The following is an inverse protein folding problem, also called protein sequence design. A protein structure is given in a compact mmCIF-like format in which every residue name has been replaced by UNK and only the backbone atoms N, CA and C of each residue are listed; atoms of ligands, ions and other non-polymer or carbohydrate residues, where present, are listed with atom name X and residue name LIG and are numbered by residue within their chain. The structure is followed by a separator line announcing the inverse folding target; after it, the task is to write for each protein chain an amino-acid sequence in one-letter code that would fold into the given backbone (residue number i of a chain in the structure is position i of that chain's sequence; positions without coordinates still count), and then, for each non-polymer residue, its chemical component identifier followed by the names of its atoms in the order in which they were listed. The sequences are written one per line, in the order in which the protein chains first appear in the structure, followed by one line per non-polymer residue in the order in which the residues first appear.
data_IF_455411110586
#
_entry.id   IF_455411110586
#
_cell.length_a   1.000
_cell.length_b   1.000
_cell.length_c   1.000
_cell.angle_alpha   90.00
_cell.angle_beta   90.00
_cell.angle_gamma   90.00
#
_symmetry.space_group_name_H-M   'P 1'
#
loop_
_entity.id
_entity.type
_entity.pdbx_description
1 polymer ?
#
# COMPACT_ATOMS: atom_id res chain seq x y z
N UNK A 1 17.16 -19.85 -1.89
CA UNK A 1 16.28 -18.34 -1.32
C UNK A 1 15.19 -18.57 -1.17
N UNK A 2 14.92 -18.19 0.43
CA UNK A 2 13.58 -18.76 1.26
C UNK A 2 12.42 -18.20 0.57
N UNK A 3 11.38 -18.86 -0.06
CA UNK A 3 10.32 -18.40 -0.84
C UNK A 3 9.73 -17.20 -0.01
N UNK A 4 9.71 -16.19 -0.46
CA UNK A 4 9.20 -14.74 0.37
C UNK A 4 7.29 -15.42 0.19
N UNK A 5 7.17 -15.75 1.53
CA UNK A 5 5.70 -15.82 1.45
C UNK A 5 4.71 -14.75 0.84
N UNK A 6 3.52 -14.83 0.46
CA UNK A 6 2.76 -13.72 0.39
C UNK A 6 1.85 -12.91 1.29
N UNK A 7 1.65 -14.44 1.96
CA UNK A 7 1.06 -14.00 3.04
C UNK A 7 1.59 -14.13 4.53
N UNK A 8 1.33 -13.69 5.20
CA UNK A 8 1.43 -13.64 7.24
C UNK A 8 0.80 -15.51 7.13
N UNK A 9 1.15 -15.48 8.45
CA UNK A 9 0.87 -16.96 9.11
C UNK A 9 -0.77 -16.69 9.29
N UNK A 10 -1.00 -15.89 10.14
CA UNK A 10 -2.26 -15.12 10.60
C UNK A 10 -3.35 -15.07 9.34
N UNK A 11 -2.78 -14.51 8.25
CA UNK A 11 -3.64 -14.22 6.66
C UNK A 11 -4.10 -15.75 5.64
N UNK A 12 -2.93 -16.52 6.09
CA UNK A 12 -3.04 -18.26 5.75
C UNK A 12 -3.78 -18.72 6.34
N UNK A 13 -3.95 -18.75 7.59
CA UNK A 13 -5.06 -19.27 8.69
C UNK A 13 -6.21 -18.79 8.24
N UNK A 14 -6.66 -17.44 8.13
CA UNK A 14 -7.65 -16.99 8.10
C UNK A 14 -8.05 -17.43 6.92
N UNK A 15 -7.58 -17.75 5.80
CA UNK A 15 -7.89 -17.72 4.27
C UNK A 15 -8.11 -19.34 4.06
N UNK A 16 -7.39 -20.13 4.12
CA UNK A 16 -6.91 -21.78 3.84
C UNK A 16 -7.65 -22.62 5.28
N UNK A 17 -7.45 -22.10 6.35
CA UNK A 17 -8.08 -23.34 7.07
C UNK A 17 -9.75 -22.69 7.10
N UNK A 18 -10.59 -23.75 8.02
CA UNK A 18 -11.53 -23.92 8.55
C UNK A 18 -11.61 -23.30 9.52
N UNK A 19 -13.17 -22.30 10.22
CA UNK A 19 -12.98 -21.69 10.95
C UNK A 19 -13.41 -22.14 12.04
N UNK A 20 -12.90 -21.86 13.38
CA UNK A 20 -12.57 -22.34 14.74
C UNK A 20 -13.04 -22.03 15.67
N UNK A 21 -14.34 -20.94 15.60
CA UNK A 21 -15.21 -20.17 16.25
C UNK A 21 -16.60 -20.52 16.19
N UNK A 22 -17.70 -20.75 17.18
CA UNK A 22 -18.80 -21.37 16.91
C UNK A 22 -19.88 -20.36 15.85
N UNK A 23 -19.92 -19.36 15.63
CA UNK A 23 -20.61 -17.62 15.24
C UNK A 23 -19.98 -18.19 13.37
N UNK A 24 -18.47 -18.06 13.20
CA UNK A 24 -17.97 -18.69 11.69
C UNK A 24 -18.25 -19.79 11.18
N UNK A 25 -18.58 -20.97 12.20
CA UNK A 25 -18.98 -22.36 11.67
C UNK A 25 -20.43 -22.52 11.46
N UNK A 26 -21.01 -21.85 12.22
CA UNK A 26 -22.38 -21.70 12.18
C UNK A 26 -23.05 -21.29 10.68
N UNK A 27 -22.10 -19.85 10.55
CA UNK A 27 -22.10 -19.20 8.99
C UNK A 27 -22.15 -19.66 8.08
N UNK A 28 -20.48 -20.50 8.22
CA UNK A 28 -19.92 -21.60 6.97
C UNK A 28 -20.73 -22.80 6.70
N UNK A 29 -21.27 -23.03 7.68
CA UNK A 29 -21.70 -24.79 7.46
C UNK A 29 -22.78 -25.71 8.05
N UNK A 30 -23.80 -24.37 8.07
CA UNK A 30 -25.41 -24.52 8.49
C UNK A 30 -25.81 -25.17 6.67
N UNK A 31 -26.37 -26.68 7.05
CA UNK A 31 -26.91 -27.09 5.74
C UNK A 31 -28.42 -26.71 5.44
N UNK A 32 -28.72 -27.31 4.55
CA UNK A 32 -30.05 -26.41 3.83
C UNK A 32 -31.17 -27.74 3.85
N UNK A 33 -32.13 -28.10 3.89
CA UNK A 33 -33.17 -29.05 4.20
C UNK A 33 -32.73 -30.05 2.57
N UNK A 34 -32.45 -29.62 1.64
CA UNK A 34 -31.61 -30.07 0.47
C UNK A 34 -30.75 -31.04 0.63
N UNK A 35 -29.54 -30.45 1.47
CA UNK A 35 -28.10 -31.16 1.65
C UNK A 35 -28.74 -32.50 2.51
N UNK A 36 -29.24 -31.64 4.02
CA UNK A 36 -29.40 -33.21 4.54
C UNK A 36 -30.59 -34.31 4.26
N UNK A 37 -31.24 -33.94 3.53
CA UNK A 37 -32.03 -35.31 2.69
C UNK A 37 -31.07 -35.89 1.63
N UNK A 38 -29.92 -35.19 1.13
CA UNK A 38 -29.21 -35.56 0.29
C UNK A 38 -27.69 -36.27 0.95
N UNK A 39 -27.99 -35.72 2.02
CA UNK A 39 -26.83 -36.49 3.33
C UNK A 39 -27.13 -38.00 3.70
N UNK A 40 -28.88 -37.46 4.23
CA UNK A 40 -29.13 -38.98 4.92
C UNK A 40 -29.46 -39.85 3.88
N UNK A 41 -29.77 -39.88 2.76
CA UNK A 41 -29.62 -40.96 1.87
C UNK A 41 -28.11 -41.69 1.87
N UNK A 42 -27.04 -40.84 2.40
CA UNK A 42 -26.12 -42.35 2.54
C UNK A 42 -25.95 -42.87 3.31
N UNK A 43 -26.20 -44.70 3.45
CA UNK A 43 -25.80 -45.76 4.27
C UNK A 43 -25.06 -45.21 5.48
N UNK A 44 -25.94 -45.31 6.62
CA UNK A 44 -24.46 -45.71 8.11
C UNK A 44 -24.16 -44.04 8.45
N UNK A 45 -23.65 -44.01 9.63
CA UNK A 45 -23.67 -42.54 10.03
C UNK A 45 -22.32 -41.91 9.85
N UNK A 46 -21.54 -43.16 9.47
CA UNK A 46 -20.04 -43.21 9.12
C UNK A 46 -20.02 -42.19 7.68
N UNK A 47 -20.54 -42.43 6.69
CA UNK A 47 -21.21 -41.70 5.66
C UNK A 47 -21.53 -40.76 5.59
N UNK A 48 -22.47 -40.57 6.27
CA UNK A 48 -23.65 -39.58 7.01
C UNK A 48 -22.88 -38.88 6.78
N UNK A 49 -21.75 -38.78 7.99
CA UNK A 49 -20.84 -37.57 8.72
C UNK A 49 -20.20 -37.00 7.50
N UNK A 50 -18.82 -38.34 6.81
CA UNK A 50 -18.22 -38.29 6.26
C UNK A 50 -18.50 -37.13 4.95
N UNK A 51 -19.28 -37.14 4.56
CA UNK A 51 -20.00 -36.47 3.15
C UNK A 51 -20.37 -35.38 3.93
N UNK A 52 -20.88 -35.38 4.70
CA UNK A 52 -21.35 -33.99 5.51
C UNK A 52 -20.14 -33.15 5.98
N UNK A 53 -18.70 -33.67 6.24
CA UNK A 53 -17.23 -33.07 6.33
C UNK A 53 -16.78 -32.63 5.03
N UNK A 54 -17.02 -33.45 4.17
CA UNK A 54 -16.65 -33.21 2.76
C UNK A 54 -17.35 -32.21 2.00
N UNK A 55 -18.59 -31.89 1.95
CA UNK A 55 -19.07 -30.57 1.33
C UNK A 55 -19.34 -29.25 2.10
N UNK A 56 -18.96 -29.56 3.45
CA UNK A 56 -18.76 -28.45 4.42
C UNK A 56 -16.91 -28.09 4.06
N UNK A 57 -16.59 -28.70 3.41
CA UNK A 57 -15.24 -28.20 3.59
C UNK A 57 -15.01 -27.48 2.06
N UNK A 58 -15.70 -28.36 1.34
CA UNK A 58 -15.34 -27.66 -0.32
C UNK A 58 -16.36 -26.52 -0.31
N UNK A 59 -17.29 -26.16 0.44
CA UNK A 59 -18.24 -24.78 0.37
C UNK A 59 -17.32 -24.19 1.22
N UNK A 60 -16.34 -24.03 2.16
CA UNK A 60 -15.61 -23.19 2.77
C UNK A 60 -14.24 -23.94 3.74
N UNK A 61 -13.44 -23.88 3.57
CA UNK A 61 -12.75 -22.85 2.45
C UNK A 61 -12.21 -22.77 0.76
N UNK A 62 -13.09 -24.21 0.40
CA UNK A 62 -12.93 -24.75 -1.01
C UNK A 62 -11.80 -25.33 -1.31
N UNK A 63 -11.02 -26.07 -0.94
CA UNK A 63 -9.80 -27.25 -0.75
C UNK A 63 -10.82 -28.38 -0.99
N UNK A 64 -11.80 -29.00 -0.60
CA UNK A 64 -12.36 -30.12 0.12
C UNK A 64 -11.69 -30.31 1.22
N UNK A 65 -12.14 -31.73 1.84
CA UNK A 65 -11.20 -32.46 2.95
C UNK A 65 -10.54 -33.53 2.50
N UNK A 66 -8.75 -33.22 2.73
CA UNK A 66 -7.67 -33.86 2.42
C UNK A 66 -7.25 -35.37 3.34
N UNK A 67 -7.17 -36.41 2.52
CA UNK A 67 -6.81 -37.54 3.67
C UNK A 67 -5.70 -37.36 4.36
N UNK A 68 -5.89 -37.30 5.68
CA UNK A 68 -4.70 -37.01 6.54
C UNK A 68 -5.03 -35.90 7.20
N UNK A 69 -6.10 -34.80 6.70
CA UNK A 69 -6.25 -33.55 7.62
C UNK A 69 -7.56 -34.04 8.67
N UNK A 70 -6.95 -33.13 9.58
CA UNK A 70 -8.11 -33.36 10.63
C UNK A 70 -8.66 -32.27 10.81
N UNK A 71 -9.95 -32.69 10.98
CA UNK A 71 -11.09 -31.77 11.07
C UNK A 71 -11.26 -31.49 12.61
N UNK A 72 -11.22 -30.23 12.38
CA UNK A 72 -11.34 -29.03 13.67
C UNK A 72 -12.96 -29.66 14.64
N UNK A 73 -12.42 -30.11 15.98
CA UNK A 73 -13.61 -30.34 16.46
C UNK A 73 -14.86 -30.11 16.57
N UNK A 74 -14.73 -28.77 17.12
CA UNK A 74 -16.07 -27.73 16.51
C UNK A 74 -16.45 -27.76 15.47
N UNK A 75 -15.91 -27.92 14.50
CA UNK A 75 -16.56 -28.27 12.86
C UNK A 75 -17.09 -29.68 12.69
N UNK A 76 -16.35 -30.74 13.37
CA UNK A 76 -17.20 -31.93 13.78
C UNK A 76 -18.13 -32.21 14.22
N UNK A 77 -18.48 -31.64 15.92
CA UNK A 77 -19.56 -31.53 16.44
C UNK A 77 -20.90 -30.65 16.00
N UNK A 78 -20.74 -29.29 15.26
CA UNK A 78 -21.51 -28.75 14.52
C UNK A 78 -21.87 -29.67 13.48
N UNK A 79 -21.44 -30.02 12.74
CA UNK A 79 -21.79 -30.92 11.73
C UNK A 79 -22.63 -32.41 11.75
N UNK A 80 -21.90 -32.83 12.97
CA UNK A 80 -22.48 -34.37 13.38
C UNK A 80 -23.78 -33.95 14.23
N UNK A 81 -24.16 -32.74 14.91
CA UNK A 81 -25.13 -32.60 15.58
C UNK A 81 -26.32 -32.52 14.21
N UNK A 82 -26.05 -31.39 13.43
CA UNK A 82 -27.16 -31.10 12.11
C UNK A 82 -27.75 -32.35 11.23
N UNK A 83 -26.67 -33.41 11.07
CA UNK A 83 -26.92 -34.85 10.89
C UNK A 83 -27.31 -36.14 11.77
N UNK A 84 -27.21 -35.73 13.13
CA UNK A 84 -28.12 -36.43 14.24
C UNK A 84 -27.75 -37.63 14.00
N UNK A 85 -25.87 -37.73 14.07
CA UNK A 85 -24.83 -38.55 14.36
C UNK A 85 -23.78 -38.34 15.75
N UNK A 86 -22.95 -39.26 15.99
CA UNK A 86 -22.02 -39.12 17.52
C UNK A 86 -21.15 -38.96 15.92
N UNK A 87 -20.24 -37.80 16.69
CA UNK A 87 -19.19 -37.61 15.80
C UNK A 87 -18.00 -38.49 15.53
N UNK A 88 -18.29 -39.46 16.88
CA UNK A 88 -17.18 -40.77 16.74
C UNK A 88 -17.34 -41.48 15.74
N UNK A 89 -18.85 -41.31 14.53
CA UNK A 89 -18.81 -42.15 13.60
C UNK A 89 -17.64 -41.89 12.36
N UNK A 90 -17.43 -40.71 12.16
CA UNK A 90 -16.39 -40.56 11.48
C UNK A 90 -15.08 -41.39 11.60
N UNK A 91 -15.02 -41.91 12.36
CA UNK A 91 -13.85 -42.79 12.15
C UNK A 91 -13.91 -44.26 11.41
N UNK A 92 -15.29 -44.77 11.81
CA UNK A 92 -15.76 -45.87 10.20
C UNK A 92 -15.79 -44.99 8.93
N UNK A 93 -15.85 -44.14 9.17
CA UNK A 93 -15.92 -43.08 7.03
C UNK A 93 -15.23 -43.57 6.28
N UNK A 94 -14.99 -44.02 5.09
CA UNK A 94 -14.11 -44.43 4.25
C UNK A 94 -13.23 -45.17 4.34
N UNK A 95 -13.57 -46.23 5.08
CA UNK A 95 -12.03 -47.50 5.32
C UNK A 95 -11.94 -48.23 4.10
N UNK A 96 -13.08 -48.43 3.05
CA UNK A 96 -12.67 -48.49 1.46
C UNK A 96 -12.34 -47.27 0.85
N UNK A 97 -11.23 -46.76 0.51
CA UNK A 97 -10.76 -45.69 -0.20
C UNK A 97 -11.76 -45.42 -1.06
N UNK A 98 -12.56 -46.35 -2.05
CA UNK A 98 -13.45 -46.20 -3.40
C UNK A 98 -14.59 -45.62 -2.82
N UNK A 99 -14.98 -45.37 -1.50
CA UNK A 99 -16.46 -45.17 -1.10
C UNK A 99 -16.07 -43.53 -0.91
N UNK A 100 -14.45 -43.01 -0.61
CA UNK A 100 -14.44 -41.60 -0.50
C UNK A 100 -14.86 -41.03 -2.21
N UNK A 101 -13.81 -41.94 -2.76
CA UNK A 101 -13.86 -41.29 -3.86
C UNK A 101 -15.00 -40.95 -4.68
N UNK A 102 -15.90 -42.36 -4.50
CA UNK A 102 -17.10 -42.04 -5.34
C UNK A 102 -18.24 -40.91 -4.59
N UNK A 103 -17.77 -40.46 -3.40
CA UNK A 103 -18.64 -39.67 -2.11
C UNK A 103 -18.06 -38.12 -2.96
N UNK A 104 -16.99 -37.91 -3.43
CA UNK A 104 -16.39 -36.68 -3.73
C UNK A 104 -16.93 -36.53 -5.18
N UNK A 105 -16.92 -37.34 -5.94
CA UNK A 105 -17.46 -37.43 -7.09
C UNK A 105 -19.04 -37.06 -6.93
N UNK A 106 -19.71 -37.60 -5.93
CA UNK A 106 -21.19 -37.21 -6.44
C UNK A 106 -21.43 -35.91 -6.06
N UNK A 107 -20.29 -35.17 -4.93
CA UNK A 107 -19.93 -33.88 -4.08
C UNK A 107 -19.63 -32.81 -5.48
N UNK A 108 -19.01 -32.92 -6.38
CA UNK A 108 -18.25 -32.42 -7.53
C UNK A 108 -20.02 -32.30 -8.16
N UNK A 109 -20.30 -33.29 -8.74
CA UNK A 109 -21.43 -32.88 -9.35
C UNK A 109 -22.91 -32.04 -8.79
N UNK A 110 -23.29 -32.45 -7.23
CA UNK A 110 -24.10 -32.02 -6.79
C UNK A 110 -23.81 -30.83 -6.98
N UNK A 111 -22.48 -29.93 -6.08
CA UNK A 111 -21.87 -28.28 -5.97
C UNK A 111 -21.65 -28.14 -7.55
N UNK A 112 -21.63 -28.87 -8.61
CA UNK A 112 -21.52 -28.08 -9.84
C UNK A 112 -20.27 -27.59 -9.89
N UNK A 113 -19.08 -28.45 -8.77
CA UNK A 113 -17.91 -28.03 -8.72
C UNK A 113 -16.37 -28.83 -9.74
N UNK A 114 -15.74 -27.79 -10.24
CA UNK A 114 -14.69 -28.49 -11.18
C UNK A 114 -13.06 -28.31 -10.68
N UNK A 115 -12.38 -29.21 -11.20
CA UNK A 115 -10.87 -28.99 -10.31
C UNK A 115 -10.45 -27.89 -11.12
N UNK A 116 -9.48 -27.43 -10.36
CA UNK A 116 -8.49 -25.94 -10.42
C UNK A 116 -7.48 -26.97 -12.00
N UNK A 117 -7.34 -26.26 -13.09
CA UNK A 117 -6.31 -27.17 -14.20
C UNK A 117 -5.14 -26.03 -14.40
N UNK A 118 -4.39 -26.49 -15.48
CA UNK A 118 -3.26 -25.48 -15.81
C UNK A 118 -4.16 -24.53 -16.65
N UNK A 119 -4.87 -24.71 -17.46
CA UNK A 119 -5.39 -23.69 -18.17
C UNK A 119 -6.08 -22.54 -17.11
N UNK A 120 -6.30 -22.41 -16.23
CA UNK A 120 -7.27 -21.39 -15.50
C UNK A 120 -5.67 -20.68 -14.77
N UNK A 121 -4.52 -21.04 -15.15
CA UNK A 121 -3.49 -20.42 -14.38
C UNK A 121 -3.29 -18.69 -14.88
N UNK A 122 -3.54 -18.52 -16.12
CA UNK A 122 -3.76 -17.28 -16.56
C UNK A 122 -4.43 -16.52 -16.28
N UNK A 123 -5.44 -16.91 -15.96
CA UNK A 123 -7.23 -15.94 -15.84
C UNK A 123 -6.91 -15.75 -14.20
N UNK A 124 -6.41 -17.18 -13.78
CA UNK A 124 -6.05 -16.85 -12.19
C UNK A 124 -5.08 -16.03 -11.93
N UNK A 125 -3.87 -15.68 -12.80
CA UNK A 125 -2.97 -14.76 -12.37
C UNK A 125 -4.10 -13.20 -12.81
N UNK A 126 -4.69 -12.67 -14.29
CA UNK A 126 -5.24 -12.00 -14.64
C UNK A 126 -6.64 -11.24 -13.11
N UNK A 127 -7.12 -12.43 -12.35
CA UNK A 127 -8.00 -11.95 -11.28
C UNK A 127 -6.74 -11.35 -10.51
N UNK A 128 -5.67 -12.03 -10.06
CA UNK A 128 -4.81 -11.70 -8.74
C UNK A 128 -4.25 -10.30 -9.43
N UNK A 129 -4.19 -9.85 -10.56
CA UNK A 129 -3.28 -8.97 -11.48
C UNK A 129 -4.32 -7.61 -10.82
N UNK A 130 -5.41 -8.19 -11.33
CA UNK A 130 -6.47 -6.75 -11.20
C UNK A 130 -6.94 -6.35 -9.61
N UNK A 131 -7.03 -7.56 -9.05
CA UNK A 131 -6.66 -7.40 -7.31
C UNK A 131 -5.58 -6.02 -6.44
N UNK A 132 -4.75 -6.10 -8.04
CA UNK A 132 -3.19 -5.82 -6.99
C UNK A 132 -3.48 -4.44 -7.53
N UNK A 133 -4.12 -3.89 -8.67
CA UNK A 133 -3.89 -2.29 -9.11
C UNK A 133 -4.10 -1.54 -7.98
N UNK A 134 -4.59 -2.06 -7.06
CA UNK A 134 -4.68 -0.68 -6.23
C UNK A 134 -3.77 -1.71 -4.46
N UNK A 135 -3.33 -2.34 -4.45
CA UNK A 135 -2.55 -2.84 -3.34
C UNK A 135 -1.58 -3.86 -3.93
N UNK A 136 -0.67 -3.73 -2.63
CA UNK A 136 0.59 -4.98 -3.05
C UNK A 136 0.71 -6.06 -1.85
N UNK A 137 -0.62 -5.65 -0.38
CA UNK A 137 -0.74 -6.38 0.63
C UNK A 137 -1.47 -7.93 0.17
N UNK A 138 -0.80 -9.00 0.36
CA UNK A 138 -0.99 -10.48 -0.21
C UNK A 138 -2.44 -10.54 0.02
N UNK A 139 -2.93 -10.33 1.47
CA UNK A 139 -4.49 -11.11 1.64
C UNK A 139 -5.02 -10.22 0.99
N UNK A 140 -5.79 -9.39 0.73
CA UNK A 140 -6.57 -9.17 0.15
C UNK A 140 -6.36 -9.38 -1.04
N UNK A 141 -5.35 -9.67 -2.26
CA UNK A 141 -5.07 -10.20 -3.34
C UNK A 141 -5.32 -11.68 -3.19
N UNK A 142 -5.02 -12.30 -2.55
CA UNK A 142 -5.34 -13.93 -2.69
C UNK A 142 -6.80 -14.12 -2.26
N UNK A 143 -7.79 -13.01 -1.25
CA UNK A 143 -8.95 -13.19 -1.31
C UNK A 143 -9.59 -12.84 -2.06
N UNK A 144 -9.45 -11.97 -3.16
CA UNK A 144 -10.22 -11.60 -4.21
C UNK A 144 -9.86 -12.60 -5.11
N UNK A 145 -9.08 -13.13 -5.50
CA UNK A 145 -8.82 -14.81 -6.23
C UNK A 145 -9.36 -15.62 -5.55
N UNK A 146 -9.54 -16.06 -4.51
CA UNK A 146 -10.39 -17.17 -3.50
C UNK A 146 -12.15 -16.61 -4.36
N UNK A 147 -12.03 -15.55 -3.66
CA UNK A 147 -13.56 -15.79 -4.04
C UNK A 147 -14.24 -15.54 -5.12
N UNK A 148 -13.29 -15.16 -6.74
CA UNK A 148 -13.35 -15.50 -7.67
C UNK A 148 -13.66 -16.87 -8.39
N UNK A 149 -12.46 -17.99 -8.00
CA UNK A 149 -12.99 -18.89 -8.01
C UNK A 149 -13.78 -19.70 -7.68
N UNK A 150 -14.39 -19.41 -6.76
CA UNK A 150 -15.11 -19.82 -5.83
C UNK A 150 -16.85 -19.57 -6.54
N UNK A 151 -16.65 -18.37 -7.00
CA UNK A 151 -17.18 -17.47 -8.31
C UNK A 151 -17.74 -18.97 -9.07
N UNK A 152 -16.66 -19.00 -9.77
CA UNK A 152 -17.01 -19.63 -11.02
C UNK A 152 -16.87 -21.31 -10.44
N UNK A 153 -16.74 -21.95 -9.52
CA UNK A 153 -17.24 -23.16 -8.77
C UNK A 153 -16.10 -23.75 -9.51
N UNK A 154 -14.69 -23.58 -8.96
CA UNK A 154 -13.63 -24.15 -9.05
C UNK A 154 -12.78 -24.45 -7.96
N UNK A 155 -12.82 -26.11 -7.60
CA UNK A 155 -12.07 -26.29 -6.34
C UNK A 155 -10.48 -25.57 -6.23
N UNK A 156 -10.39 -25.20 -5.37
CA UNK A 156 -9.17 -24.10 -4.72
C UNK A 156 -8.11 -25.36 -4.82
N UNK A 157 -6.81 -24.80 -5.82
CA UNK A 157 -5.57 -25.56 -5.53
C UNK A 157 -5.17 -25.24 -4.40
N UNK A 158 -4.27 -26.19 -4.06
CA UNK A 158 -3.13 -25.97 -2.78
C UNK A 158 -2.71 -24.56 -2.85
N UNK A 159 -2.78 -24.29 -1.62
CA UNK A 159 -2.58 -23.10 -0.90
C UNK A 159 -0.96 -22.74 -1.58
N UNK A 160 0.13 -22.86 -1.56
CA UNK A 160 1.06 -22.58 -2.56
C UNK A 160 0.88 -22.25 -3.75
N UNK A 161 -0.35 -22.66 -4.25
CA UNK A 161 -0.52 -22.42 -6.21
C UNK A 161 -1.26 -21.34 -5.84
N UNK A 162 -2.25 -20.66 -5.20
CA UNK A 162 -2.82 -19.49 -4.90
C UNK A 162 -1.57 -18.41 -4.72
N UNK A 163 -0.87 -18.94 -3.96
CA UNK A 163 0.01 -17.46 -3.03
C UNK A 163 1.29 -17.43 -4.29
N UNK A 164 1.32 -18.68 -5.33
CA UNK A 164 2.32 -17.79 -6.08
C UNK A 164 1.57 -17.52 -7.10
N UNK A 165 0.34 -18.01 -7.27
CA UNK A 165 -0.61 -17.09 -8.53
C UNK A 165 -0.70 -15.25 -7.93
N UNK A 166 -0.97 -15.26 -6.75
CA UNK A 166 -1.08 -14.28 -6.13
C UNK A 166 0.39 -13.30 -6.19
N UNK A 167 1.54 -13.93 -6.47
CA UNK A 167 2.65 -13.31 -6.50
C UNK A 167 3.07 -13.11 -7.73
N UNK A 168 2.70 -14.06 -8.78
CA UNK A 168 2.57 -13.37 -10.19
C UNK A 168 1.55 -12.26 -10.62
N UNK A 169 0.19 -12.47 -10.25
CA UNK A 169 -0.40 -11.32 -10.01
C UNK A 169 -0.10 -9.93 -9.73
N UNK A 170 0.71 -9.98 -8.34
CA UNK A 170 1.31 -8.68 -7.87
C UNK A 170 1.90 -8.36 -8.55
N UNK A 171 3.28 -8.93 -9.50
CA UNK A 171 4.51 -8.84 -10.20
C UNK A 171 3.84 -8.55 -11.47
N UNK A 172 2.91 -8.59 -12.11
CA UNK A 172 2.22 -8.10 -13.61
C UNK A 172 1.68 -6.76 -13.03
N UNK A 173 0.92 -6.95 -12.29
CA UNK A 173 0.11 -5.58 -12.11
C UNK A 173 1.40 -4.26 -11.45
N UNK A 174 2.56 -4.52 -10.89
CA UNK A 174 3.60 -3.67 -10.98
C UNK A 174 4.68 -3.47 -11.64
N UNK A 175 4.08 -4.19 -12.88
CA UNK A 175 4.57 -4.54 -14.36
C UNK A 175 3.68 -3.36 -15.42
N UNK A 176 2.63 -3.44 -15.00
CA UNK A 176 1.26 -2.58 -16.04
C UNK A 176 1.67 -1.39 -15.58
N UNK A 177 1.56 -1.22 -14.34
CA UNK A 177 1.68 0.34 -13.71
C UNK A 177 3.06 1.04 -13.75
N UNK A 178 4.11 0.40 -14.11
CA UNK A 178 5.23 1.22 -14.55
C UNK A 178 5.35 1.35 -16.12
N UNK A 179 5.01 0.29 -17.07
CA UNK A 179 4.39 0.47 -18.36
C UNK A 179 3.40 1.67 -18.57
N UNK A 180 2.48 1.75 -18.06
CA UNK A 180 1.19 2.59 -18.14
C UNK A 180 1.55 3.98 -17.81
N UNK A 181 2.71 4.45 -16.55
CA UNK A 181 3.07 5.46 -15.85
C UNK A 181 4.45 6.44 -17.56
N UNK A 182 5.23 5.24 -17.40
CA UNK A 182 6.03 5.38 -19.04
C UNK A 182 5.42 5.78 -20.23
N UNK A 183 4.04 5.61 -20.55
CA UNK A 183 3.96 5.39 -21.71
C UNK A 183 3.81 6.30 -22.74
N UNK A 184 3.92 7.56 -22.16
CA UNK A 184 4.09 9.02 -22.76
C UNK A 184 5.35 9.66 -22.70
N UNK A 185 6.65 8.35 -22.03
CA UNK A 185 7.91 9.61 -21.83
C UNK A 185 8.69 9.27 -23.49
N UNK A 186 9.36 10.31 -23.47
CA UNK A 186 10.17 10.22 -25.27
C UNK A 186 11.11 9.64 -24.71
N UNK A 187 12.07 8.94 -25.68
CA UNK A 187 14.01 8.35 -25.35
C UNK A 187 14.41 9.31 -24.53
N UNK A 188 14.55 10.82 -25.33
CA UNK A 188 15.33 11.92 -24.77
C UNK A 188 15.19 12.08 -23.06
N UNK A 189 13.48 11.83 -23.22
CA UNK A 189 13.41 11.95 -21.86
C UNK A 189 14.03 10.96 -20.66
N UNK A 190 13.79 9.41 -21.30
CA UNK A 190 14.43 8.75 -19.95
C UNK A 190 15.78 8.35 -20.04
N UNK A 191 16.30 9.11 -21.26
CA UNK A 191 17.97 9.20 -21.31
C UNK A 191 18.24 10.56 -19.71
N UNK A 192 17.51 11.69 -19.85
CA UNK A 192 17.71 12.29 -18.97
C UNK A 192 17.32 12.39 -17.13
N UNK A 193 16.30 11.22 -17.36
CA UNK A 193 15.84 10.49 -16.07
C UNK A 193 16.93 9.14 -15.77
N UNK A 194 17.47 8.62 -16.49
CA UNK A 194 18.41 7.83 -16.68
C UNK A 194 19.86 8.50 -15.54
N UNK A 195 20.20 9.92 -16.13
CA UNK A 195 21.43 10.56 -15.55
C UNK A 195 20.85 11.33 -14.13
N UNK A 196 19.91 11.20 -14.17
CA UNK A 196 19.48 11.16 -12.70
C UNK A 196 20.44 10.71 -11.51
N UNK A 197 20.78 9.40 -12.06
CA UNK A 197 21.66 8.45 -10.73
C UNK A 197 22.68 8.79 -10.69
N UNK A 198 22.96 8.98 -11.61
CA UNK A 198 24.82 8.92 -12.11
C UNK A 198 25.22 9.99 -11.66
N UNK A 199 26.31 9.93 -10.30
CA UNK A 199 27.11 10.99 -9.88
C UNK A 199 27.72 12.19 -10.96
N UNK A 200 27.11 13.57 -10.56
CA UNK A 200 27.23 14.78 -11.63
C UNK A 200 28.84 15.33 -10.33
N UNK A 201 29.93 15.50 -11.49
CA UNK A 201 31.17 16.07 -10.44
C UNK A 201 31.22 17.18 -9.93
N UNK A 202 30.73 18.28 -10.60
CA UNK A 202 30.27 19.08 -10.15
C UNK A 202 29.37 19.18 -8.41
N UNK A 203 28.66 18.25 -8.80
CA UNK A 203 27.67 18.75 -7.96
C UNK A 203 28.40 17.51 -6.57
N UNK A 204 29.03 16.84 -6.68
CA UNK A 204 29.77 15.85 -6.34
C UNK A 204 28.69 14.86 -5.61
N UNK A 205 27.45 14.71 -6.47
CA UNK A 205 26.33 13.57 -5.77
C UNK A 205 25.23 13.65 -7.28
N UNK A 206 24.50 12.70 -7.16
CA UNK A 206 23.90 12.42 -8.18
C UNK A 206 22.71 13.23 -8.05
N UNK A 207 22.17 14.31 -9.77
CA UNK A 207 21.19 15.03 -9.70
C UNK A 207 20.07 15.09 -8.78
N UNK A 208 19.47 13.42 -8.83
CA UNK A 208 18.21 12.68 -7.93
C UNK A 208 18.78 13.24 -6.37
N UNK A 209 19.23 12.99 -6.19
CA UNK A 209 20.30 13.75 -4.39
C UNK A 209 20.05 15.02 -4.61
N UNK A 210 20.72 16.14 -4.93
CA UNK A 210 21.04 17.48 -5.23
C UNK A 210 19.28 17.91 -5.48
N UNK A 211 18.44 17.71 -6.23
CA UNK A 211 16.94 17.79 -6.39
C UNK A 211 16.13 17.58 -4.62
N UNK A 212 16.47 16.78 -3.85
CA UNK A 212 15.98 16.41 -2.77
C UNK A 212 16.60 17.21 -1.42
N UNK A 213 17.61 18.03 -2.01
CA UNK A 213 17.96 19.01 -0.42
C UNK A 213 17.76 20.07 -0.89
N UNK A 214 16.54 20.58 -0.69
CA UNK A 214 16.06 21.55 -0.20
C UNK A 214 16.54 22.91 0.56
N UNK A 215 17.31 23.95 0.26
CA UNK A 215 17.18 24.71 1.10
C UNK A 215 16.48 25.51 1.75
N UNK A 216 16.87 25.64 3.71
CA UNK A 216 15.58 25.89 4.11
C UNK A 216 15.77 27.38 5.07
N UNK A 217 16.94 28.14 4.61
CA UNK A 217 17.30 29.37 5.09
C UNK A 217 16.77 30.28 4.29
N UNK A 218 16.12 31.56 5.28
CA UNK A 218 16.04 32.55 4.75
C UNK A 218 16.32 33.40 3.84
N UNK A 219 17.07 33.54 3.02
CA UNK A 219 18.08 33.72 2.09
C UNK A 219 18.07 33.80 0.36
N UNK A 220 18.59 35.10 0.11
CA UNK A 220 18.74 35.07 -1.83
C UNK A 220 19.31 33.83 -2.48
N UNK A 221 20.60 33.55 -1.79
CA UNK A 221 21.23 31.99 -1.91
C UNK A 221 20.23 30.80 -1.80
N UNK A 222 19.34 30.52 -1.18
CA UNK A 222 18.56 29.75 -0.94
C UNK A 222 17.13 29.62 -2.22
N UNK A 223 17.18 31.11 -2.26
CA UNK A 223 15.29 31.11 -2.84
C UNK A 223 16.38 30.97 -4.66
N UNK A 224 17.82 31.29 -4.62
CA UNK A 224 18.07 31.13 -5.88
C UNK A 224 18.27 29.25 -6.07
N UNK A 225 18.75 28.50 -4.79
CA UNK A 225 19.19 27.24 -5.14
C UNK A 225 17.88 26.29 -5.41
N UNK A 226 16.54 27.28 -4.71
CA UNK A 226 14.75 25.91 -4.83
C UNK A 226 14.93 26.58 -6.55
N UNK A 227 15.12 27.69 -7.31
CA UNK A 227 14.83 28.08 -8.49
C UNK A 227 15.24 27.07 -8.99
N UNK A 228 17.01 27.28 -8.92
CA UNK A 228 17.88 26.51 -10.25
C UNK A 228 17.09 24.81 -10.11
N UNK A 229 16.54 24.48 -8.96
CA UNK A 229 16.23 23.13 -8.76
C UNK A 229 15.07 23.11 -9.29
N UNK A 230 14.23 23.41 -9.19
CA UNK A 230 12.59 23.82 -10.04
C UNK A 230 12.76 23.63 -11.71
N UNK A 231 14.10 24.88 -11.91
CA UNK A 231 13.79 25.15 -13.26
C UNK A 231 14.97 23.67 -13.84
N UNK A 232 15.54 23.00 -13.37
CA UNK A 232 16.15 21.80 -13.94
C UNK A 232 14.87 20.69 -13.95
N UNK A 233 13.81 20.29 -13.08
CA UNK A 233 12.77 19.56 -12.85
C UNK A 233 12.00 19.74 -13.77
N UNK A 234 11.33 21.29 -13.97
CA UNK A 234 10.77 21.61 -15.41
C UNK A 234 11.35 21.24 -16.78
N UNK A 235 12.58 21.54 -16.80
CA UNK A 235 13.39 21.45 -18.61
C UNK A 235 13.25 20.01 -18.58
N UNK A 236 12.92 19.08 -17.78
CA UNK A 236 12.51 17.34 -18.07
C UNK A 236 11.09 17.47 -18.62
N UNK A 237 10.22 18.40 -18.65
CA UNK A 237 9.30 18.67 -19.40
C UNK A 237 8.23 17.08 -19.24
N UNK A 238 8.20 16.57 -17.65
CA UNK A 238 7.32 15.47 -17.66
C UNK A 238 5.47 16.17 -17.34
N UNK A 239 4.87 15.84 -18.38
CA UNK A 239 3.60 16.20 -17.66
C UNK A 239 2.82 15.67 -16.70
N UNK A 240 2.52 16.00 -15.53
CA UNK A 240 1.96 15.44 -14.24
C UNK A 240 0.63 15.06 -14.50
N UNK A 241 -0.24 15.32 -15.98
CA UNK A 241 -1.16 14.17 -16.21
C UNK A 241 -1.27 12.73 -16.23
N UNK A 242 0.26 12.57 -16.87
CA UNK A 242 0.70 11.01 -16.08
C UNK A 242 0.12 9.91 -14.93
N UNK A 243 0.13 11.04 -13.58
CA UNK A 243 -0.81 10.39 -12.57
C UNK A 243 -1.66 9.63 -12.67
N UNK A 244 -2.78 10.37 -13.82
CA UNK A 244 -3.90 9.42 -13.99
C UNK A 244 -3.78 8.10 -14.75
N UNK A 245 -2.95 7.92 -15.20
CA UNK A 245 -2.63 6.46 -16.30
C UNK A 245 -2.66 5.11 -14.69
N UNK A 246 -2.55 5.50 -13.64
CA UNK A 246 -2.12 4.55 -12.80
C UNK A 246 -3.34 4.65 -11.47
N UNK A 247 -3.57 3.69 -10.60
CA UNK A 247 -3.82 3.95 -9.15
C UNK A 247 -3.31 4.93 -7.86
N UNK A 248 -3.96 5.91 -7.74
CA UNK A 248 -2.92 7.00 -6.84
C UNK A 248 -2.54 6.02 -5.75
N UNK A 249 -2.26 5.25 -5.16
CA UNK A 249 -1.55 4.24 -4.53
C UNK A 249 -0.44 4.14 -4.74
N UNK A 250 -0.65 3.87 -5.60
CA UNK A 250 0.39 3.15 -6.92
C UNK A 250 1.56 4.26 -7.23
N UNK A 251 0.74 4.97 -7.43
CA UNK A 251 1.84 6.25 -7.97
C UNK A 251 2.31 6.93 -6.82
N UNK A 252 1.80 7.08 -5.38
CA UNK A 252 2.63 7.67 -3.95
C UNK A 252 3.48 6.92 -3.39
N UNK A 253 3.21 5.31 -3.96
CA UNK A 253 3.89 4.19 -3.62
C UNK A 253 5.60 4.29 -4.56
N UNK A 254 5.57 4.64 -5.65
CA UNK A 254 6.93 5.54 -6.64
C UNK A 254 7.32 6.34 -5.87
N UNK A 255 6.45 7.53 -5.67
CA UNK A 255 7.13 8.49 -4.65
C UNK A 255 7.74 8.76 -3.65
N UNK A 256 6.99 8.18 -2.68
CA UNK A 256 7.45 7.44 -1.41
C UNK A 256 8.83 6.53 -1.33
N UNK A 257 8.86 5.50 -2.40
CA UNK A 257 10.17 4.53 -2.74
C UNK A 257 11.40 5.84 -3.27
N UNK A 258 11.13 6.26 -4.38
CA UNK A 258 11.81 7.64 -4.97
C UNK A 258 12.10 8.60 -3.79
N UNK A 259 11.76 9.02 -2.90
CA UNK A 259 11.96 9.97 -1.87
C UNK A 259 13.05 9.86 -1.21
N UNK A 260 13.30 8.27 -0.95
CA UNK A 260 14.27 7.63 0.41
C UNK A 260 15.74 6.56 -0.28
N UNK A 261 15.20 5.85 -1.30
CA UNK A 261 16.12 5.00 -1.97
C UNK A 261 17.18 6.05 -2.78
N UNK A 262 18.23 5.82 -2.15
CA UNK A 262 19.77 6.25 -2.99
C UNK A 262 19.63 5.68 -3.92
N UNK A 263 20.62 6.75 -5.21
CA UNK A 263 21.10 6.31 -6.00
C UNK A 263 21.37 4.88 -6.51
N UNK A 264 22.44 4.28 -6.10
CA UNK A 264 22.84 3.26 -6.36
C UNK A 264 21.64 2.00 -6.01
N UNK A 265 21.04 2.33 -5.06
CA UNK A 265 19.72 1.37 -4.80
C UNK A 265 18.58 1.24 -6.08
N UNK A 266 18.08 2.29 -6.38
CA UNK A 266 17.81 2.91 -7.85
C UNK A 266 17.89 1.92 -8.85
N UNK A 267 19.70 2.49 -8.94
CA UNK A 267 20.13 1.33 -10.23
C UNK A 267 20.45 -0.09 -10.37
N UNK A 268 19.92 -0.72 -9.04
CA UNK A 268 19.74 -2.01 -9.00
C UNK A 268 18.50 -2.43 -9.46
N UNK A 269 17.11 -1.80 -9.83
CA UNK A 269 16.15 -2.31 -10.10
C UNK A 269 15.96 -2.53 -11.60
N UNK A 270 14.77 -3.16 -11.55
CA UNK A 270 14.57 -3.61 -13.39
C UNK A 270 14.49 -1.80 -14.19
N UNK A 271 14.72 -1.79 -15.18
CA UNK A 271 14.56 -0.76 -15.97
C UNK A 271 13.42 -0.15 -16.13
N UNK A 272 12.25 -0.46 -16.23
CA UNK A 272 10.34 0.06 -16.04
C UNK A 272 10.49 0.15 -14.58
N UNK A 273 10.44 -0.22 -13.43
CA UNK A 273 10.41 0.32 -12.08
C UNK A 273 11.28 1.59 -11.76
N UNK A 274 12.51 1.41 -12.00
CA UNK A 274 13.56 2.43 -11.58
C UNK A 274 13.28 3.71 -12.50
N UNK A 275 12.93 3.68 -13.68
CA UNK A 275 12.30 5.22 -14.43
C UNK A 275 10.91 5.66 -13.74
N UNK A 276 9.77 4.37 -13.47
CA UNK A 276 8.55 4.91 -12.60
C UNK A 276 8.90 5.76 -11.46
N UNK A 277 9.60 4.76 -10.85
CA UNK A 277 10.35 5.43 -9.23
C UNK A 277 10.70 6.97 -9.46
N UNK A 278 11.25 7.13 -10.25
CA UNK A 278 12.06 8.36 -10.85
C UNK A 278 11.67 9.44 -11.03
N UNK A 279 10.21 9.18 -12.18
CA UNK A 279 9.36 9.99 -13.13
C UNK A 279 8.22 10.40 -11.79
N UNK A 280 7.95 9.63 -11.24
CA UNK A 280 6.69 9.19 -10.11
C UNK A 280 7.34 10.93 -8.71
N UNK A 281 9.08 10.22 -8.51
CA UNK A 281 9.50 11.45 -7.84
C UNK A 281 9.91 13.11 -8.23
N UNK A 282 10.43 12.85 -9.63
CA UNK A 282 10.12 14.61 -10.15
C UNK A 282 8.89 15.42 -10.04
N UNK A 283 8.00 14.57 -10.21
CA UNK A 283 6.32 15.34 -10.39
C UNK A 283 6.28 15.52 -8.85
N UNK A 284 6.72 14.86 -7.75
CA UNK A 284 6.10 15.06 -7.13
C UNK A 284 7.50 16.26 -6.02
N UNK A 285 8.48 16.28 -6.66
CA UNK A 285 9.69 17.44 -6.27
C UNK A 285 9.57 18.40 -6.91
N UNK A 286 8.73 18.41 -8.51
CA UNK A 286 8.19 20.17 -8.83
C UNK A 286 7.20 20.20 -7.98
N UNK A 287 6.50 19.78 -7.51
CA UNK A 287 5.19 20.46 -6.56
C UNK A 287 6.00 20.83 -5.10
N UNK A 288 6.99 20.60 -4.63
CA UNK A 288 7.40 20.31 -3.36
C UNK A 288 8.22 21.84 -3.16
N UNK A 289 8.96 21.67 -4.59
CA UNK A 289 9.94 22.78 -4.77
C UNK A 289 9.24 23.94 -5.44
N UNK A 290 8.54 23.87 -5.38
CA UNK A 290 7.01 24.99 -6.24
C UNK A 290 6.57 25.89 -4.58
N UNK A 291 6.08 25.27 -4.02
CA UNK A 291 5.68 25.18 -2.30
C UNK A 291 6.73 25.96 -1.50
N UNK A 292 8.42 24.76 -1.63
CA UNK A 292 9.02 25.39 -0.86
C UNK A 292 9.78 26.98 -1.29
N UNK A 293 9.60 27.37 -2.93
CA UNK A 293 9.42 28.45 -3.16
C UNK A 293 9.07 29.66 -2.68
N UNK A 294 7.37 29.22 -2.71
CA UNK A 294 6.62 30.23 -1.78
C UNK A 294 6.86 30.50 -1.03
N UNK A 295 7.22 29.39 0.43
CA UNK A 295 7.41 29.34 1.60
C UNK A 295 8.49 30.35 1.87
N UNK A 296 9.94 30.07 0.90
CA UNK A 296 10.46 30.57 0.95
C UNK A 296 10.85 32.67 0.65
N UNK A 297 9.76 32.88 -0.13
CA UNK A 297 9.74 33.85 -0.24
C UNK A 297 9.03 34.78 0.74
N UNK A 298 8.15 34.04 1.50
CA UNK A 298 6.86 34.42 2.31
C UNK A 298 8.09 35.03 3.47
N UNK A 299 9.01 34.00 3.60
CA UNK A 299 10.06 34.09 4.75
C UNK A 299 10.74 35.28 4.70
N UNK A 300 10.96 35.12 3.45
CA UNK A 300 12.18 36.48 3.24
C UNK A 300 11.48 37.75 3.20
N UNK A 301 9.98 38.25 2.91
CA UNK A 301 9.54 39.22 2.76
C UNK A 301 9.43 39.71 4.41
N UNK A 302 8.69 38.66 4.74
CA UNK A 302 8.30 38.89 6.67
C UNK A 302 9.76 38.90 7.32
N UNK A 303 10.93 38.73 7.23
CA UNK A 303 12.30 39.12 7.98
C UNK A 303 12.70 40.39 7.22
N UNK A 304 12.11 41.59 5.78
CA UNK A 304 12.35 42.52 5.87
C UNK A 304 11.71 43.30 6.27
N UNK A 305 10.41 43.20 6.47
CA UNK A 305 9.45 43.64 7.20
C UNK A 305 9.92 43.86 8.80
N UNK A 306 10.37 42.80 9.62
CA UNK A 306 10.73 42.29 10.41
C UNK A 306 11.94 43.12 11.15
N UNK A 307 12.93 43.34 9.94
CA UNK A 307 14.11 44.47 9.78
C UNK A 307 13.60 46.33 9.93
N UNK A 308 12.74 46.24 9.04
CA UNK A 308 11.77 47.59 8.35
C UNK A 308 11.34 48.09 10.44
N UNK A 309 10.40 47.35 10.98
CA UNK A 309 10.13 47.38 12.30
C UNK A 309 11.04 47.80 13.20
N UNK A 310 11.89 46.86 13.38
CA UNK A 310 13.72 47.06 14.44
C UNK A 310 14.01 48.09 14.02
N UNK A 311 14.24 48.87 12.60
CA UNK A 311 14.81 49.79 12.45
C UNK A 311 14.30 50.97 12.87
N UNK A 312 12.69 50.93 12.75
CA UNK A 312 11.51 52.16 13.37
C UNK A 312 11.68 52.00 14.70
N UNK A 313 11.73 50.86 15.56
CA UNK A 313 11.35 50.91 16.65
C UNK A 313 13.07 51.64 17.57
N UNK A 314 13.79 51.33 16.90
CA UNK A 314 15.25 51.86 17.40
C UNK A 314 15.10 53.47 17.37
N UNK A 315 14.71 53.83 15.72
CA UNK A 315 14.69 55.43 15.62
C UNK A 315 13.96 56.10 17.20
N UNK A 316 12.79 55.34 16.96
CA UNK A 316 12.06 56.10 18.03
C UNK A 316 12.52 55.79 19.09
N UNK A 317 13.10 55.08 19.75
CA UNK A 317 13.85 54.54 20.98
C UNK A 317 15.02 55.86 21.17
N UNK A 318 15.49 55.95 20.11
CA UNK A 318 16.60 57.16 20.19
C UNK A 318 16.53 58.77 20.09
N UNK A 319 14.93 59.29 20.06
CA UNK A 319 14.17 59.99 19.40
C UNK A 319 13.88 60.85 20.54
N UNK A 320 12.74 59.09 21.29
CA UNK A 320 12.60 59.94 22.34
C UNK A 320 13.48 59.53 23.70
N UNK A 321 14.60 59.13 24.02
CA UNK A 321 15.96 59.44 24.52
C UNK A 321 16.23 61.26 24.40
N UNK A 322 16.66 61.61 23.04
CA UNK A 322 17.16 63.37 23.56
C UNK A 322 15.88 63.70 23.29
N UNK A 323 14.84 63.68 23.04
CA UNK A 323 13.39 64.52 23.35
C UNK A 323 13.72 64.63 24.78
N UNK A 324 13.83 63.22 25.61
CA UNK A 324 13.61 63.33 27.24
C UNK A 324 14.94 63.82 27.75
N UNK A 325 15.80 64.20 26.90
CA UNK A 325 17.10 64.87 27.62
C UNK A 325 16.95 66.57 27.55
N UNK A 326 16.16 66.92 26.08
CA UNK A 326 15.70 68.49 25.70
C UNK A 326 15.47 68.70 27.03
N UNK A 327 13.95 68.18 26.87
CA UNK A 327 12.95 68.34 27.71
C UNK A 327 13.19 68.78 29.49
N UNK A 328 14.52 67.69 30.04
CA UNK A 328 15.61 67.64 31.00
C UNK A 328 16.25 68.91 30.57
N UNK A 329 16.91 69.57 29.82
CA UNK A 329 17.50 70.60 29.87
C UNK A 329 16.22 71.59 29.84
N UNK A 330 15.72 71.88 29.40
CA UNK A 330 14.41 72.79 29.52
C UNK A 330 14.23 72.91 30.71
N UNK A 331 13.86 71.79 31.38
CA UNK A 331 12.98 71.86 32.84
C UNK A 331 14.28 72.63 33.88
N UNK A 332 15.72 71.97 33.57
CA UNK A 332 16.34 72.73 34.51
C UNK A 332 16.74 74.22 34.05
N UNK A 333 16.65 75.27 32.72
CA UNK A 333 16.83 76.41 32.45
C UNK A 333 15.84 76.66 33.23
N UNK A 334 14.41 76.71 33.02
CA UNK A 334 13.27 77.01 33.55
C UNK A 334 13.44 76.92 35.36
N UNK A 335 14.28 75.82 35.88
CA UNK A 335 14.35 76.34 37.40
C UNK A 335 14.86 77.10 37.54
N UNK A 336 16.39 77.07 37.15
CA UNK A 336 17.36 78.44 37.07
C UNK A 336 17.02 79.92 36.80
N UNK A 337 16.14 79.71 36.16
CA UNK A 337 15.42 81.55 35.78
C UNK A 337 14.20 81.39 36.91
N UNK A 338 13.59 80.93 37.47
CA UNK A 338 12.57 80.85 38.72
C UNK A 338 13.44 80.89 40.04
N UNK A 339 14.85 80.55 40.56
CA UNK A 339 15.14 80.87 41.20
C UNK A 339 16.17 82.24 40.94
N UNK A 340 16.40 82.73 39.72
CA UNK A 340 17.20 83.93 39.17
C UNK A 340 16.01 85.27 39.88
N UNK A 341 14.79 84.86 39.64
CA UNK A 341 13.61 85.80 39.92
C UNK A 341 13.51 86.04 41.58
N UNK A 342 13.88 85.04 42.46
CA UNK A 342 13.45 85.15 44.03
C UNK A 342 15.17 85.80 44.78
N UNK A 343 15.94 86.14 43.71
CA UNK A 343 16.88 86.97 44.32
C UNK A 343 16.72 88.40 43.72
#
# INVERSE_FOLDING_TARGET
MARRSLLTGDERRRLFEPPVTDREVARCYTFSAEDLEWIEARHGASNQLGVAVQMALFRHPGFGWRLGETVPAVVLRFLADQVHVAPSALDGYARRPQTRLTHVRQLHERLALRPFNRTDLRHAVEIASAAARSTDKGGPIVEALIAELRRQRIILPPAETLERVGLAGRAQARRKAADDLLASITLSQFERIDQLLINDPALRKSPLAWLREIPESPSAASMAGITERLAYVRAIAIDPAIISSIHEHRFEQYAREGAVAPAFLLSGYSVGRRRATVVAQLIFLESRLSDAAVDMFDKMVGSLFAKGRRSRERKYQASSREVSQIMRLFSGVIGAVDQARVD
#
